data_IF_099902181246
#
_entry.id   IF_099902181246
#
_cell.length_a   1.000
_cell.length_b   1.000
_cell.length_c   1.000
_cell.angle_alpha   90.00
_cell.angle_beta   90.00
_cell.angle_gamma   90.00
#
_symmetry.space_group_name_H-M   'P 1'
#
loop_
_entity.id
_entity.type
_entity.pdbx_description
1 polymer ?
#
# COMPACT_ATOMS: atom_id res chain seq x y z
N UNK A 1 66.92 -32.34 34.61
CA UNK A 1 66.83 -31.59 33.46
C UNK A 1 65.86 -32.13 32.62
N UNK A 2 64.56 -31.66 32.41
CA UNK A 2 64.34 -30.96 31.97
C UNK A 2 64.88 -30.48 30.42
N UNK A 3 64.07 -30.86 29.20
CA UNK A 3 64.01 -29.95 28.22
C UNK A 3 63.22 -30.87 27.00
N UNK A 4 61.94 -30.57 27.84
CA UNK A 4 61.02 -31.45 26.52
C UNK A 4 59.34 -30.03 26.99
N UNK A 5 59.13 -28.94 27.55
CA UNK A 5 58.30 -28.74 27.79
C UNK A 5 57.82 -27.30 27.10
N UNK A 6 58.96 -26.62 26.51
CA UNK A 6 59.01 -25.50 25.67
C UNK A 6 58.47 -25.65 24.45
N UNK A 7 58.76 -26.45 24.08
CA UNK A 7 58.30 -26.73 22.42
C UNK A 7 56.84 -26.25 21.85
N UNK A 8 56.28 -27.44 22.87
CA UNK A 8 54.96 -27.65 23.16
C UNK A 8 53.83 -26.23 23.37
N UNK A 9 54.82 -25.34 24.22
CA UNK A 9 53.77 -24.15 24.83
C UNK A 9 53.83 -23.24 23.50
N UNK A 10 54.89 -22.91 22.82
CA UNK A 10 54.92 -22.12 21.58
C UNK A 10 53.99 -22.07 20.61
N UNK A 11 53.85 -23.32 19.89
CA UNK A 11 52.88 -24.05 18.95
C UNK A 11 51.44 -23.44 19.66
N UNK A 12 51.04 -23.73 20.67
CA UNK A 12 49.66 -23.41 21.14
C UNK A 12 49.33 -21.97 21.52
N UNK A 13 50.70 -21.05 21.45
CA UNK A 13 50.82 -19.83 21.76
C UNK A 13 50.26 -19.17 20.05
N UNK A 14 51.07 -20.15 18.98
CA UNK A 14 51.13 -19.81 17.39
C UNK A 14 49.82 -20.00 16.69
N UNK A 15 48.96 -20.78 17.87
CA UNK A 15 47.77 -21.15 17.38
C UNK A 15 46.52 -20.19 17.92
N UNK A 16 46.92 -20.22 19.28
CA UNK A 16 46.17 -18.82 19.85
C UNK A 16 45.78 -17.75 19.20
N UNK A 17 47.16 -17.47 18.51
CA UNK A 17 47.43 -15.63 18.10
C UNK A 17 46.47 -16.09 16.88
N UNK A 18 47.46 -16.93 15.69
CA UNK A 18 46.40 -16.82 14.68
C UNK A 18 44.56 -16.84 14.68
N UNK A 19 44.12 -17.94 15.60
CA UNK A 19 42.48 -17.84 15.96
C UNK A 19 42.29 -16.41 16.75
N UNK A 20 42.75 -15.96 17.01
CA UNK A 20 42.89 -14.29 17.62
C UNK A 20 42.65 -13.30 16.76
N UNK A 21 43.48 -13.21 15.64
CA UNK A 21 43.53 -12.63 14.20
C UNK A 21 42.34 -13.14 13.07
N UNK A 22 41.71 -14.74 13.32
CA UNK A 22 40.61 -14.87 12.44
C UNK A 22 39.19 -14.54 13.49
N UNK A 23 39.84 -14.09 14.28
CA UNK A 23 38.15 -13.98 15.22
C UNK A 23 38.16 -12.44 15.37
N UNK A 24 39.24 -11.09 15.26
CA UNK A 24 38.76 -9.82 15.11
C UNK A 24 38.61 -9.73 13.75
N UNK A 25 38.86 -10.30 12.77
CA UNK A 25 38.56 -9.37 11.03
C UNK A 25 36.82 -10.07 10.79
N UNK A 26 36.39 -10.74 11.74
CA UNK A 26 35.05 -10.52 12.14
C UNK A 26 34.01 -10.20 12.60
N UNK A 27 34.65 -8.88 13.32
CA UNK A 27 33.44 -8.29 13.67
C UNK A 27 34.37 -6.67 13.23
N UNK A 28 34.97 -6.87 11.94
CA UNK A 28 34.02 -5.73 10.38
C UNK A 28 32.61 -6.00 10.93
N UNK A 29 31.55 -4.74 11.81
CA UNK A 29 30.57 -4.20 11.60
C UNK A 29 30.30 -3.91 10.51
N UNK A 30 30.10 -5.06 9.46
CA UNK A 30 28.98 -4.75 8.26
C UNK A 30 27.50 -5.10 8.99
N UNK A 31 27.08 -4.06 9.83
CA UNK A 31 25.59 -4.00 10.13
C UNK A 31 25.24 -3.74 8.63
N UNK A 32 25.30 -5.14 8.05
CA UNK A 32 24.63 -5.48 6.19
C UNK A 32 23.03 -5.73 7.08
N UNK A 33 22.41 -4.11 6.90
CA UNK A 33 21.05 -4.14 6.78
C UNK A 33 20.07 -5.20 6.10
N UNK A 34 19.46 -5.85 6.65
CA UNK A 34 19.46 -6.61 6.30
C UNK A 34 18.00 -6.38 5.54
N UNK A 35 18.20 -6.60 4.21
CA UNK A 35 17.55 -5.82 3.12
C UNK A 35 15.70 -6.51 3.42
N UNK A 36 14.93 -5.19 3.00
CA UNK A 36 13.32 -5.33 3.29
C UNK A 36 12.77 -6.20 2.48
N UNK A 37 12.97 -7.66 2.23
CA UNK A 37 12.33 -8.33 0.64
C UNK A 37 10.85 -7.96 0.57
N UNK A 38 10.36 -7.61 1.72
CA UNK A 38 9.25 -7.64 1.16
C UNK A 38 8.78 -5.62 0.69
N UNK A 39 9.00 -4.94 1.15
CA UNK A 39 9.25 -3.31 0.63
C UNK A 39 9.63 -3.66 -0.88
N UNK A 40 10.89 -4.65 -0.59
CA UNK A 40 11.26 -4.64 -2.24
C UNK A 40 10.87 -5.00 -3.26
N UNK A 41 9.55 -5.90 -2.84
CA UNK A 41 8.34 -6.84 -3.55
C UNK A 41 7.48 -6.23 -3.88
N UNK A 42 7.61 -5.00 -3.32
CA UNK A 42 6.45 -3.64 -3.61
C UNK A 42 6.55 -2.99 -4.89
N UNK A 43 7.69 -2.96 -5.18
CA UNK A 43 9.01 -2.45 -6.17
C UNK A 43 8.51 -2.85 -7.34
N UNK A 44 8.70 -4.23 -7.37
CA UNK A 44 8.57 -5.61 -8.47
C UNK A 44 7.24 -5.56 -9.47
N UNK A 45 6.67 -4.27 -9.41
CA UNK A 45 5.26 -4.69 -10.34
C UNK A 45 5.21 -5.33 -11.40
N UNK A 46 5.78 -6.81 -11.64
CA UNK A 46 6.03 -7.66 -13.22
C UNK A 46 4.86 -8.00 -13.42
N UNK A 47 3.76 -7.08 -13.82
CA UNK A 47 2.47 -7.44 -14.37
C UNK A 47 0.96 -8.92 -13.96
N UNK A 48 2.40 -9.68 -13.44
CA UNK A 48 1.45 -10.85 -13.11
C UNK A 48 1.40 -11.35 -11.61
N UNK A 49 2.35 -10.19 -10.63
CA UNK A 49 1.74 -10.39 -9.24
C UNK A 49 1.58 -9.08 -8.63
N UNK A 50 0.68 -8.16 -8.41
CA UNK A 50 0.65 -6.99 -7.46
C UNK A 50 0.03 -7.70 -6.27
N UNK A 51 0.94 -7.24 -5.64
CA UNK A 51 1.38 -7.44 -4.02
C UNK A 51 0.44 -7.12 -2.99
N UNK A 52 -0.25 -5.76 -3.39
CA UNK A 52 -0.91 -4.99 -2.35
C UNK A 52 -2.39 -5.91 -2.58
N UNK A 53 -2.27 -5.90 -0.84
CA UNK A 53 -4.23 -5.80 -0.62
C UNK A 53 -4.93 -5.14 -0.70
N UNK A 54 -4.21 -4.31 0.46
CA UNK A 54 -5.11 -3.10 0.89
C UNK A 54 -4.10 -1.88 0.82
N UNK A 55 -4.63 -0.60 0.25
CA UNK A 55 -3.73 0.43 0.51
C UNK A 55 -4.71 2.00 0.79
N UNK A 56 -4.41 2.77 1.67
CA UNK A 56 -5.07 3.80 2.20
C UNK A 56 -4.77 4.63 3.25
N UNK A 57 -5.45 5.83 3.21
CA UNK A 57 -5.25 7.06 4.57
C UNK A 57 -6.04 7.33 5.65
N UNK A 58 -5.76 7.32 6.75
CA UNK A 58 -6.41 7.95 7.95
C UNK A 58 -6.04 9.09 7.50
N UNK A 59 -6.67 10.05 8.53
CA UNK A 59 -6.33 11.17 9.11
C UNK A 59 -4.41 11.22 9.64
N UNK A 60 -4.16 10.36 10.20
CA UNK A 60 -2.54 10.51 10.39
C UNK A 60 -1.80 9.47 9.88
N UNK A 61 -2.69 8.37 9.66
CA UNK A 61 -1.50 7.62 9.06
C UNK A 61 -1.57 6.67 7.70
N UNK A 62 -1.00 5.94 6.69
CA UNK A 62 -0.98 5.35 5.48
C UNK A 62 -1.16 4.35 5.94
N UNK A 63 -2.04 2.76 5.71
CA UNK A 63 -1.52 1.70 6.05
C UNK A 63 -1.58 0.96 4.75
N UNK A 64 -0.75 0.00 4.38
CA UNK A 64 -0.36 -0.56 2.95
C UNK A 64 -0.46 -2.41 4.22
N UNK A 65 -1.39 -3.37 3.57
CA UNK A 65 -1.52 -4.53 3.78
C UNK A 65 -1.09 -5.11 2.87
N UNK A 66 -0.34 -6.69 2.46
CA UNK A 66 0.35 -7.06 1.34
C UNK A 66 -0.71 -8.17 1.35
N UNK A 67 -0.89 -8.88 0.11
CA UNK A 67 -1.23 -9.82 0.15
C UNK A 67 -1.07 -11.52 0.74
N UNK A 68 0.47 -11.16 1.15
CA UNK A 68 1.10 -12.46 2.00
C UNK A 68 0.58 -11.66 3.55
N UNK A 69 -0.43 -10.85 3.65
CA UNK A 69 -0.87 -10.49 5.11
C UNK A 69 0.19 -9.92 5.77
N UNK A 70 1.41 -9.09 5.12
CA UNK A 70 1.96 -7.98 6.38
C UNK A 70 1.05 -6.91 6.16
N UNK A 71 1.99 -5.67 7.37
CA UNK A 71 1.19 -4.81 7.48
C UNK A 71 2.16 -3.55 7.56
N UNK A 72 1.84 -2.49 6.98
CA UNK A 72 2.91 -1.26 7.10
C UNK A 72 2.18 -0.68 7.65
N UNK A 73 2.28 0.22 8.85
CA UNK A 73 1.41 1.43 9.40
C UNK A 73 2.36 2.69 9.84
N UNK A 74 2.09 3.17 8.86
CA UNK A 74 3.78 4.45 8.49
C UNK A 74 2.50 5.97 8.61
N UNK A 75 3.49 6.70 9.36
CA UNK A 75 2.76 8.45 9.66
C UNK A 75 2.19 8.74 8.01
N UNK A 76 1.39 9.71 8.06
CA UNK A 76 0.67 10.07 7.05
C UNK A 76 1.98 10.78 5.98
N UNK A 77 2.90 11.69 7.01
CA UNK A 77 3.88 12.51 6.21
C UNK A 77 4.83 12.20 5.54
N UNK A 78 5.21 10.22 5.88
CA UNK A 78 5.99 9.75 4.89
C UNK A 78 6.03 9.31 3.20
N UNK A 79 4.48 10.13 3.27
CA UNK A 79 4.00 10.62 1.52
C UNK A 79 4.54 11.94 1.37
N UNK A 80 5.92 11.79 1.04
CA UNK A 80 7.07 13.24 0.31
C UNK A 80 6.94 13.21 -0.73
N UNK A 81 6.35 14.28 -1.81
CA UNK A 81 6.39 14.28 -3.15
C UNK A 81 6.33 13.42 -4.10
N UNK A 82 4.77 12.48 -3.96
CA UNK A 82 4.25 11.65 -4.31
C UNK A 82 5.24 10.39 -3.72
N UNK A 83 6.00 10.59 -3.38
CA UNK A 83 7.11 9.13 -2.86
C UNK A 83 6.47 8.32 -1.61
N UNK A 84 5.88 7.22 -1.20
CA UNK A 84 6.22 6.63 0.22
C UNK A 84 7.81 5.99 0.49
N UNK A 85 7.68 6.49 1.84
CA UNK A 85 8.90 5.96 2.55
C UNK A 85 8.20 5.01 3.50
N UNK A 86 8.49 3.88 3.47
CA UNK A 86 8.46 2.81 4.36
C UNK A 86 9.94 2.45 5.47
N UNK A 87 9.58 3.05 6.36
CA UNK A 87 10.88 3.21 7.35
C UNK A 87 11.26 2.07 8.51
N UNK A 88 9.91 0.94 8.25
CA UNK A 88 10.28 -0.24 8.92
C UNK A 88 9.77 -1.59 8.49
N UNK A 89 10.22 -2.38 9.36
CA UNK A 89 9.74 -3.72 8.47
C UNK A 89 8.14 -3.55 8.91
N UNK A 90 8.00 -4.62 7.93
CA UNK A 90 6.17 -4.52 8.14
C UNK A 90 5.74 -5.46 8.76
N UNK A 91 4.71 -5.55 9.81
CA UNK A 91 4.40 -6.38 10.92
C UNK A 91 3.28 -7.42 10.29
N UNK A 92 3.45 -9.04 10.47
CA UNK A 92 2.68 -9.83 10.21
C UNK A 92 1.17 -9.87 10.92
N UNK A 93 -0.11 -9.63 9.50
CA UNK A 93 -1.20 -9.37 10.17
C UNK A 93 -1.75 -9.91 11.69
N UNK A 94 -1.19 -11.41 11.77
CA UNK A 94 -1.51 -11.95 12.92
C UNK A 94 -0.79 -11.39 14.29
N UNK A 95 0.13 -10.49 14.21
CA UNK A 95 0.85 -10.08 15.37
C UNK A 95 0.16 -8.41 15.47
N UNK A 96 -0.04 -7.84 14.65
CA UNK A 96 -0.67 -5.99 14.51
C UNK A 96 -1.93 -6.67 14.92
N UNK A 97 -3.33 -7.56 14.55
CA UNK A 97 -4.54 -7.27 14.48
C UNK A 97 -4.71 -8.62 14.96
N UNK A 98 -4.66 -9.50 16.20
CA UNK A 98 -4.56 -10.89 16.34
C UNK A 98 -6.35 -11.08 16.36
N UNK A 99 -7.00 -10.37 16.67
CA UNK A 99 -8.28 -10.45 16.61
C UNK A 99 -9.15 -10.83 15.11
N UNK A 100 -8.53 -9.87 14.51
CA UNK A 100 -8.97 -9.92 12.85
C UNK A 100 -8.31 -11.51 12.44
N UNK A 101 -7.03 -11.88 12.88
CA UNK A 101 -6.68 -13.12 12.40
C UNK A 101 -7.19 -14.49 12.90
N UNK A 102 -7.48 -14.17 13.85
CA UNK A 102 -8.23 -15.02 14.41
C UNK A 102 -9.85 -15.83 14.30
N UNK A 103 -10.54 -14.42 13.41
CA UNK A 103 -12.05 -14.30 13.05
C UNK A 103 -11.93 -15.32 11.71
N UNK A 104 -13.08 -16.28 12.23
CA UNK A 104 -13.05 -17.39 11.07
C UNK A 104 -13.62 -16.87 10.07
N UNK A 105 -14.47 -16.31 9.62
CA UNK A 105 -15.01 -15.54 8.22
C UNK A 105 -13.49 -15.30 7.62
N UNK A 106 -12.70 -13.83 8.22
CA UNK A 106 -11.06 -14.01 7.66
C UNK A 106 -10.38 -15.36 7.53
N UNK A 107 -10.30 -16.19 8.25
CA UNK A 107 -9.70 -17.04 8.09
C UNK A 107 -9.97 -17.77 6.39
N UNK A 108 -11.48 -18.27 6.52
CA UNK A 108 -11.88 -18.36 5.15
C UNK A 108 -11.56 -17.76 4.30
N UNK A 109 -11.85 -16.39 4.01
CA UNK A 109 -11.03 -15.45 2.92
C UNK A 109 -9.75 -15.56 2.73
N UNK A 110 -8.65 -16.23 3.81
CA UNK A 110 -7.47 -15.71 4.01
C UNK A 110 -7.03 -17.34 2.90
N UNK A 111 -7.54 -18.24 3.70
CA UNK A 111 -7.30 -19.53 2.36
C UNK A 111 -7.69 -19.79 1.11
N UNK A 112 -9.13 -19.04 1.05
CA UNK A 112 -9.54 -19.28 -0.60
C UNK A 112 -9.07 -18.10 -1.69
N UNK A 113 -8.15 -17.58 -0.42
CA UNK A 113 -7.68 -16.36 -1.80
C UNK A 113 -8.75 -15.31 -2.31
N UNK A 114 -9.99 -15.61 -1.61
CA UNK A 114 -11.36 -15.14 -2.85
C UNK A 114 -11.54 -13.34 -2.38
N UNK A 115 -10.53 -12.38 -1.99
CA UNK A 115 -10.15 -11.18 -2.05
C UNK A 115 -10.57 -10.23 -3.32
N UNK A 116 -11.82 -10.21 -3.27
CA UNK A 116 -12.06 -9.40 -4.87
C UNK A 116 -11.59 -7.82 -4.04
N UNK A 117 -12.39 -6.68 -3.31
CA UNK A 117 -11.65 -5.47 -2.59
C UNK A 117 -11.71 -5.73 -1.55
N UNK A 118 -10.19 -5.09 -1.25
CA UNK A 118 -10.07 -4.64 -0.21
C UNK A 118 -9.18 -3.68 0.44
N UNK A 119 -10.00 -2.30 1.45
CA UNK A 119 -9.95 -0.52 1.24
C UNK A 119 -9.73 -0.30 2.49
N UNK A 120 -9.13 0.71 3.22
CA UNK A 120 -9.31 1.64 4.01
C UNK A 120 -10.63 2.49 3.84
N UNK A 121 -11.35 2.79 4.86
CA UNK A 121 -12.33 3.85 5.39
C UNK A 121 -12.13 4.55 6.77
N UNK A 122 -12.36 5.61 6.99
CA UNK A 122 -12.01 6.25 8.25
C UNK A 122 -13.57 6.65 8.27
N UNK A 123 -14.50 6.66 9.18
CA UNK A 123 -16.13 6.49 9.39
C UNK A 123 -16.58 8.50 10.49
N UNK A 124 -15.24 9.03 10.49
CA UNK A 124 -15.44 10.32 11.52
C UNK A 124 -14.91 9.73 12.65
N UNK A 125 -14.54 8.35 13.22
CA UNK A 125 -14.14 8.85 14.29
C UNK A 125 -13.04 7.74 14.66
N UNK A 126 -13.77 6.49 13.95
CA UNK A 126 -12.39 5.18 14.11
C UNK A 126 -12.03 4.87 12.66
N UNK A 127 -10.80 4.38 12.46
CA UNK A 127 -10.38 3.39 10.94
C UNK A 127 -11.01 2.33 10.99
N UNK A 128 -11.24 1.91 10.18
CA UNK A 128 -11.98 0.16 9.43
C UNK A 128 -11.07 -0.37 7.84
N UNK A 129 -10.74 -1.38 8.08
CA UNK A 129 -10.12 -2.58 7.24
C UNK A 129 -11.51 -2.84 6.98
N UNK A 130 -11.40 -2.59 5.52
CA UNK A 130 -13.27 -3.71 4.67
C UNK A 130 -12.54 -4.71 3.44
N UNK A 131 -12.80 -5.53 3.77
CA UNK A 131 -12.72 -7.04 2.99
C UNK A 131 -13.73 -7.73 2.21
N UNK A 132 -13.79 -7.50 1.08
CA UNK A 132 -15.32 -8.36 0.37
C UNK A 132 -14.31 -9.22 -0.13
N UNK A 133 -15.21 -10.29 -0.36
CA UNK A 133 -15.18 -11.79 -1.08
C UNK A 133 -16.21 -12.05 -1.62
N UNK A 134 -16.53 -12.94 -2.95
CA UNK A 134 -17.30 -13.36 -3.46
C UNK A 134 -18.76 -13.89 -2.61
N UNK A 135 -18.64 -14.24 -0.94
CA UNK A 135 -19.84 -14.98 -0.96
C UNK A 135 -19.38 -14.29 1.11
N UNK A 136 -18.48 -13.13 1.20
CA UNK A 136 -18.36 -12.58 2.41
C UNK A 136 -17.83 -10.86 2.33
N UNK A 137 -18.24 -10.44 3.71
CA UNK A 137 -18.03 -9.06 3.86
C UNK A 137 -17.47 -9.04 5.35
N UNK A 138 -16.51 -8.51 5.15
CA UNK A 138 -15.47 -8.58 6.54
C UNK A 138 -15.20 -6.99 7.09
N UNK A 139 -15.57 -6.25 7.84
CA UNK A 139 -15.09 -4.99 8.74
C UNK A 139 -14.55 -4.88 9.31
N UNK A 140 -13.57 -4.68 9.98
CA UNK A 140 -12.25 -4.42 11.08
C UNK A 140 -12.16 -3.23 11.46
N UNK A 141 -12.69 -3.03 13.12
CA UNK A 141 -12.22 -1.33 13.53
C UNK A 141 -10.76 -2.18 14.08
N UNK A 142 -9.93 -0.52 13.30
CA UNK A 142 -8.13 -0.95 13.70
C UNK A 142 -8.36 -0.23 15.52
N UNK A 143 -9.09 0.60 15.56
CA UNK A 143 -9.53 1.41 16.79
C UNK A 143 -9.46 0.53 18.24
N UNK A 144 -10.78 0.14 17.82
CA UNK A 144 -11.22 -0.69 19.33
C UNK A 144 -11.01 -2.53 18.90
N UNK A 145 -10.88 -2.87 17.72
CA UNK A 145 -10.44 -4.34 17.23
C UNK A 145 -11.76 -5.08 17.61
N UNK A 146 -12.75 -3.92 17.05
CA UNK A 146 -13.69 -4.88 16.54
C UNK A 146 -14.40 -5.50 15.18
N UNK A 147 -14.99 -6.67 15.33
CA UNK A 147 -15.01 -7.56 13.91
C UNK A 147 -16.36 -8.04 13.55
N UNK A 148 -16.74 -6.97 12.42
CA UNK A 148 -17.90 -7.56 11.93
C UNK A 148 -17.79 -8.42 10.83
N UNK A 149 -18.23 -9.64 10.79
CA UNK A 149 -18.27 -10.74 9.27
C UNK A 149 -19.74 -10.91 8.77
N UNK A 150 -20.23 -10.68 7.28
CA UNK A 150 -21.53 -11.72 7.01
C UNK A 150 -21.12 -12.49 5.87
N UNK A 151 -21.71 -13.11 5.71
CA UNK A 151 -22.22 -14.43 4.45
C UNK A 151 -22.81 -13.64 3.77
N UNK A 152 -22.64 -13.06 2.27
CA UNK A 152 -23.30 -12.17 1.63
C UNK A 152 -23.56 -12.86 0.22
N UNK A 153 -24.70 -12.96 -0.31
CA UNK A 153 -25.18 -13.21 -1.56
C UNK A 153 -23.63 -13.19 -2.75
N UNK A 154 -23.93 -13.52 -3.37
CA UNK A 154 -22.43 -13.15 -4.43
C UNK A 154 -22.96 -12.30 -5.68
N UNK A 155 -22.16 -11.39 -5.62
CA UNK A 155 -22.44 -10.03 -6.62
C UNK A 155 -20.88 -9.77 -6.72
N UNK A 156 -20.44 -10.27 -7.98
CA UNK A 156 -19.19 -10.07 -8.49
C UNK A 156 -19.44 -9.02 -9.32
N UNK A 157 -18.81 -8.12 -8.63
CA UNK A 157 -19.17 -6.38 -9.45
C UNK A 157 -17.46 -6.39 -9.96
N UNK A 158 -17.47 -5.83 -11.12
CA UNK A 158 -15.72 -5.22 -11.62
C UNK A 158 -16.11 -3.97 -11.23
N UNK A 159 -15.71 -3.81 -9.97
CA UNK A 159 -15.27 -2.39 -9.29
C UNK A 159 -13.98 -2.58 -8.55
N UNK A 160 -13.49 -1.50 -9.10
CA UNK A 160 -12.31 -1.59 -7.79
C UNK A 160 -12.74 -0.15 -6.31
N UNK A 161 -12.65 -0.46 -5.30
CA UNK A 161 -12.67 0.87 -4.33
C UNK A 161 -11.48 1.38 -3.87
N UNK A 162 -11.35 2.46 -3.95
CA UNK A 162 -10.46 3.61 -3.87
C UNK A 162 -10.70 4.36 -2.23
N UNK A 163 -9.81 4.18 -1.39
CA UNK A 163 -9.92 4.63 -0.02
C UNK A 163 -9.87 6.49 0.26
N UNK A 164 -10.84 7.19 0.39
CA UNK A 164 -10.97 8.86 0.22
C UNK A 164 -10.47 8.81 2.37
N UNK A 165 -9.98 9.80 2.22
CA UNK A 165 -9.50 10.38 3.02
C UNK A 165 -10.59 11.69 3.86
N UNK A 166 -11.74 11.45 3.38
CA UNK A 166 -13.50 12.12 3.82
C UNK A 166 -13.90 10.91 4.88
N UNK A 167 -14.55 11.12 5.36
CA UNK A 167 -15.35 10.20 6.58
C UNK A 167 -16.26 10.14 5.84
N UNK A 168 -16.50 8.52 6.56
CA UNK A 168 -17.64 7.75 4.82
C UNK A 168 -17.77 7.76 3.52
N UNK A 169 -16.59 8.30 3.36
CA UNK A 169 -16.49 8.35 1.87
C UNK A 169 -15.47 7.61 1.48
N UNK A 170 -16.02 6.72 -0.16
CA UNK A 170 -14.84 5.97 -0.62
C UNK A 170 -15.41 6.36 -2.06
N UNK A 171 -14.24 6.27 -3.31
CA UNK A 171 -14.65 6.08 -4.73
C UNK A 171 -14.40 5.05 -5.37
N UNK A 172 -15.91 4.90 -6.19
CA UNK A 172 -15.71 3.41 -6.95
C UNK A 172 -15.03 3.49 -8.07
N UNK A 173 -14.80 2.77 -8.43
CA UNK A 173 -13.96 2.29 -10.32
C UNK A 173 -14.73 1.39 -11.09
N UNK A 174 -15.25 1.85 -11.98
CA UNK A 174 -16.04 0.65 -12.76
C UNK A 174 -15.31 0.75 -13.93
N UNK A 175 -15.13 -0.06 -14.40
CA UNK A 175 -14.86 -0.67 -16.50
C UNK A 175 -16.16 -1.02 -16.99
N UNK A 176 -16.55 -0.63 -17.69
CA UNK A 176 -17.82 -0.66 -18.73
C UNK A 176 -17.29 -0.43 -20.26
N UNK A 177 -17.60 -1.32 -20.65
CA UNK A 177 -17.53 -0.62 -22.47
C UNK A 177 -15.89 -0.83 -22.51
N UNK A 178 -15.04 -1.54 -21.76
CA UNK A 178 -13.35 -0.61 -21.68
C UNK A 178 -13.31 0.67 -21.51
N UNK A 179 -14.27 1.47 -20.84
CA UNK A 179 -14.09 2.55 -20.29
C UNK A 179 -14.36 2.62 -18.89
N UNK A 180 -13.22 3.48 -17.89
CA UNK A 180 -12.65 3.66 -16.87
C UNK A 180 -13.93 5.12 -16.21
N UNK A 181 -14.79 4.33 -15.87
CA UNK A 181 -15.67 5.63 -15.03
C UNK A 181 -15.33 5.17 -13.04
N UNK A 182 -15.54 6.34 -12.54
CA UNK A 182 -15.56 6.81 -11.22
C UNK A 182 -16.71 7.52 -10.59
N UNK A 183 -16.86 6.95 -9.48
CA UNK A 183 -18.12 7.68 -8.42
C UNK A 183 -17.36 7.61 -6.99
N UNK A 184 -18.16 8.75 -6.58
CA UNK A 184 -18.27 8.66 -5.27
C UNK A 184 -19.05 8.00 -4.42
N UNK A 185 -19.27 6.90 -3.95
CA UNK A 185 -20.09 6.44 -3.15
C UNK A 185 -19.78 6.67 -1.22
N UNK A 186 -20.98 6.72 -0.46
CA UNK A 186 -21.28 6.89 0.87
C UNK A 186 -21.35 6.24 1.50
N UNK A 187 -21.31 5.79 2.88
CA UNK A 187 -21.98 5.19 3.87
C UNK A 187 -22.95 5.65 4.39
N UNK A 188 -24.14 5.33 5.23
CA UNK A 188 -25.68 5.99 5.50
C UNK A 188 -24.26 7.27 7.35
N UNK A 189 -25.36 8.00 7.49
CA UNK A 189 -25.01 9.13 8.55
C UNK A 189 -25.31 8.55 9.98
N UNK A 190 -26.32 7.44 10.14
CA UNK A 190 -27.11 7.02 11.23
C UNK A 190 -26.73 5.51 11.56
N UNK A 191 -26.10 4.68 10.76
CA UNK A 191 -25.76 3.39 11.32
C UNK A 191 -24.67 3.34 11.78
N UNK A 192 -24.11 2.50 12.93
CA UNK A 192 -23.22 2.00 13.25
C UNK A 192 -22.86 0.91 12.33
N UNK A 193 -21.38 0.44 11.80
CA UNK A 193 -20.81 -0.36 10.74
C UNK A 193 -21.46 -1.51 10.42
N UNK A 194 -22.04 -2.08 11.47
CA UNK A 194 -22.82 -3.08 11.91
C UNK A 194 -24.26 -3.43 10.93
N UNK A 195 -24.27 -2.16 10.75
CA UNK A 195 -26.28 -2.29 9.97
C UNK A 195 -26.14 -1.52 8.76
N UNK A 196 -25.02 -1.38 8.40
CA UNK A 196 -24.83 -0.56 7.26
C UNK A 196 -25.34 -0.94 5.68
N UNK A 197 -26.11 0.08 4.82
CA UNK A 197 -26.82 0.27 3.66
C UNK A 197 -25.58 0.87 3.02
N UNK A 198 -24.54 -0.16 2.16
CA UNK A 198 -23.90 1.19 0.72
C UNK A 198 -25.57 2.08 0.63
N UNK A 199 -25.23 3.41 0.01
CA UNK A 199 -25.70 4.27 -0.17
C UNK A 199 -24.91 5.11 -1.48
N UNK A 200 -25.46 4.41 -3.00
CA UNK A 200 -24.94 4.79 -4.16
C UNK A 200 -24.67 6.45 -4.33
N UNK A 201 -24.17 7.40 -4.53
CA UNK A 201 -24.28 8.35 -4.79
C UNK A 201 -25.34 8.68 -5.76
N UNK A 202 -26.79 8.64 -6.11
CA UNK A 202 -27.74 8.58 -7.09
C UNK A 202 -26.60 9.70 -8.17
N UNK A 203 -26.64 8.92 -9.53
CA UNK A 203 -26.48 10.01 -10.48
C UNK A 203 -25.03 11.14 -11.10
N UNK A 204 -23.36 10.37 -10.01
CA UNK A 204 -22.26 11.02 -10.22
C UNK A 204 -21.47 9.92 -11.13
N UNK A 205 -21.68 9.01 -11.55
CA UNK A 205 -20.99 7.80 -12.35
C UNK A 205 -20.06 8.95 -13.77
N UNK A 206 -19.16 9.22 -13.49
CA UNK A 206 -17.77 9.78 -14.79
C UNK A 206 -16.87 9.39 -15.57
N UNK A 207 -17.04 9.06 -16.59
CA UNK A 207 -16.09 8.79 -17.46
C UNK A 207 -15.16 9.40 -17.50
N UNK A 208 -13.58 8.91 -17.17
CA UNK A 208 -12.51 9.49 -17.23
C UNK A 208 -12.01 10.12 -18.60
N UNK A 209 -11.42 11.04 -19.27
CA UNK A 209 -11.25 11.41 -20.70
C UNK A 209 -10.04 11.42 -20.60
N UNK A 210 -8.47 11.07 -20.83
CA UNK A 210 -7.54 11.85 -21.62
C UNK A 210 -7.11 12.56 -22.98
N UNK A 211 -6.03 13.55 -22.89
CA UNK A 211 -5.89 14.06 -23.84
C UNK A 211 -5.41 12.67 -24.88
N UNK A 212 -5.14 13.00 -26.01
CA UNK A 212 -4.57 12.04 -27.24
C UNK A 212 -2.44 11.82 -26.66
N UNK A 213 -2.33 12.70 -25.77
CA UNK A 213 -0.66 12.78 -25.62
C UNK A 213 -0.91 12.01 -23.91
N UNK A 214 -2.23 11.59 -23.30
CA UNK A 214 -1.94 10.99 -21.65
C UNK A 214 -1.14 11.73 -20.93
N UNK A 215 -1.12 12.48 -20.72
CA UNK A 215 -0.54 13.84 -19.91
C UNK A 215 -1.94 14.27 -19.55
N UNK A 216 -3.15 14.69 -19.83
CA UNK A 216 -4.27 15.62 -18.96
C UNK A 216 -5.26 14.93 -18.98
N UNK A 217 -6.55 14.81 -17.81
CA UNK A 217 -6.91 14.33 -17.52
C UNK A 217 -8.49 14.92 -17.40
N UNK A 218 -9.88 14.45 -17.88
CA UNK A 218 -11.29 15.06 -17.14
C UNK A 218 -11.96 14.20 -17.12
N UNK A 219 -12.77 14.64 -16.21
CA UNK A 219 -14.41 13.71 -15.82
C UNK A 219 -15.42 14.64 -16.85
N UNK A 220 -16.16 13.77 -17.00
CA UNK A 220 -17.20 13.45 -17.62
C UNK A 220 -18.54 13.04 -17.62
N UNK A 221 -20.06 13.28 -17.29
CA UNK A 221 -20.85 13.30 -17.04
C UNK A 221 -21.87 12.01 -17.97
N UNK A 222 -21.13 12.09 -19.13
CA UNK A 222 -21.34 11.79 -20.90
C UNK A 222 -21.13 10.38 -20.74
N UNK A 223 -21.71 9.60 -21.70
CA UNK A 223 -20.99 8.48 -22.16
C UNK A 223 -20.14 8.32 -23.35
N UNK A 224 -19.97 9.61 -23.58
CA UNK A 224 -18.31 9.48 -24.42
C UNK A 224 -17.60 10.91 -24.12
N UNK A 225 -16.54 10.63 -24.36
CA UNK A 225 -16.04 11.97 -24.66
C UNK A 225 -15.96 13.37 -25.11
N UNK A 226 -16.03 14.22 -24.92
CA UNK A 226 -16.37 16.09 -25.61
C UNK A 226 -14.92 15.84 -26.69
N UNK A 227 -13.57 15.58 -26.08
CA UNK A 227 -13.11 15.44 -27.22
C UNK A 227 -11.66 14.68 -25.76
N UNK A 228 -10.46 14.32 -26.90
CA UNK A 228 -9.95 13.35 -26.37
C UNK A 228 -10.50 11.55 -26.64
N UNK A 229 -9.90 10.87 -25.89
CA UNK A 229 -10.09 8.92 -25.22
C UNK A 229 -10.36 8.94 -23.88
N UNK A 230 -11.79 8.19 -24.11
CA UNK A 230 -11.51 7.19 -23.14
C UNK A 230 -10.15 6.83 -22.49
N UNK A 231 -10.67 6.66 -20.82
CA UNK A 231 -9.42 5.90 -19.78
C UNK A 231 -9.62 4.33 -20.01
N UNK A 232 -8.73 3.68 -19.80
CA UNK A 232 -8.57 2.35 -19.98
C UNK A 232 -7.70 1.71 -19.18
N UNK A 233 -7.43 2.82 -18.07
CA UNK A 233 -6.58 2.40 -17.06
C UNK A 233 -6.52 0.70 -16.43
N UNK A 234 -5.89 -0.23 -15.76
CA UNK A 234 -6.30 -1.55 -15.28
C UNK A 234 -5.85 -1.11 -14.16
N UNK A 235 -7.11 0.03 -13.19
CA UNK A 235 -6.58 0.56 -11.81
C UNK A 235 -6.84 -1.32 -10.84
N UNK A 236 -6.07 -1.31 -10.27
CA UNK A 236 -6.34 -2.34 -8.85
C UNK A 236 -6.36 -2.01 -7.82
N UNK A 237 -6.23 -1.07 -7.06
CA UNK A 237 -6.32 -0.33 -5.67
C UNK A 237 -6.64 0.88 -6.10
N UNK A 238 -6.56 1.88 -4.57
CA UNK A 238 -6.08 3.28 -5.08
C UNK A 238 -6.00 4.19 -3.55
N UNK A 239 -5.73 5.24 -3.85
CA UNK A 239 -6.47 6.05 -2.23
C UNK A 239 -6.35 7.66 -2.30
N UNK A 240 -7.01 8.20 -1.81
CA UNK A 240 -6.96 9.99 -2.01
C UNK A 240 -6.58 10.76 -0.74
N UNK A 241 -5.53 11.05 -0.62
CA UNK A 241 -4.72 12.08 0.69
C UNK A 241 -4.33 13.24 -0.06
N UNK A 242 -4.44 14.03 0.88
CA UNK A 242 -3.80 15.77 0.57
C UNK A 242 -4.16 16.34 -1.22
N UNK A 243 -5.91 15.87 -1.20
CA UNK A 243 -6.56 16.40 -2.37
C UNK A 243 -5.46 15.65 -3.67
N UNK A 244 -5.26 14.53 -3.66
CA UNK A 244 -4.71 13.66 -4.70
C UNK A 244 -5.19 12.57 -4.80
N UNK A 245 -5.46 11.76 -5.84
CA UNK A 245 -5.93 10.38 -6.41
C UNK A 245 -4.27 9.98 -6.06
N UNK A 246 -3.86 8.73 -5.73
CA UNK A 246 -2.97 7.76 -5.89
C UNK A 246 -3.21 6.03 -6.30
N UNK A 247 -3.79 5.77 -8.07
CA UNK A 247 -4.15 5.22 -8.44
C UNK A 247 -3.59 3.84 -9.04
N UNK A 248 -3.10 3.01 -8.15
CA UNK A 248 -2.36 1.38 -8.75
C UNK A 248 -2.70 1.06 -9.48
N UNK A 249 -2.26 0.84 -10.64
CA UNK A 249 -2.22 0.29 -11.99
C UNK A 249 -1.85 -0.92 -11.93
N UNK A 250 -1.74 -1.77 -12.94
CA UNK A 250 -0.61 -3.11 -13.23
C UNK A 250 0.21 -2.50 -13.75
N UNK A 251 1.06 -1.24 -14.05
CA UNK A 251 2.04 -1.07 -14.28
C UNK A 251 2.45 -0.18 -14.13
N UNK A 252 1.89 0.88 -13.17
CA UNK A 252 1.79 2.39 -13.00
C UNK A 252 1.35 2.64 -12.38
N UNK A 253 1.67 3.62 -11.42
CA UNK A 253 0.69 4.61 -10.22
C UNK A 253 0.75 6.02 -10.97
N UNK A 254 -0.86 6.19 -11.06
CA UNK A 254 -1.25 6.89 -11.21
C UNK A 254 -1.96 8.06 -10.55
N UNK A 255 -1.07 8.92 -11.11
CA UNK A 255 -1.31 10.67 -9.73
C UNK A 255 -1.87 11.60 -10.45
N UNK A 256 -2.96 12.26 -9.66
CA UNK A 256 -3.76 13.49 -9.93
C UNK A 256 -4.57 14.28 -9.27
N UNK A 257 -4.77 15.15 -9.23
CA UNK A 257 -5.60 15.71 -8.77
C UNK A 257 -7.00 15.39 -8.44
N UNK A 258 -7.62 15.92 -7.02
CA UNK A 258 -8.88 15.33 -6.41
C UNK A 258 -9.93 16.37 -7.32
N UNK A 259 -9.37 17.64 -7.24
CA UNK A 259 -10.32 18.57 -7.74
C UNK A 259 -10.77 18.02 -9.26
N UNK A 260 -10.26 17.25 -9.96
CA UNK A 260 -10.36 16.83 -11.51
C UNK A 260 -12.10 15.95 -11.22
N UNK A 261 -12.23 15.50 -9.83
CA UNK A 261 -13.37 14.70 -9.56
C UNK A 261 -14.65 15.70 -9.81
N UNK A 262 -14.68 16.76 -8.88
CA UNK A 262 -15.24 17.85 -8.79
C UNK A 262 -15.67 18.85 -9.84
N UNK A 263 -14.72 19.45 -10.61
CA UNK A 263 -14.33 20.38 -11.51
C UNK A 263 -14.82 19.61 -12.98
N UNK A 264 -15.93 19.24 -13.73
CA UNK A 264 -16.25 18.61 -14.66
C UNK A 264 -15.63 19.49 -15.88
N UNK A 265 -15.36 18.60 -16.74
CA UNK A 265 -14.65 19.37 -18.31
C UNK A 265 -13.65 19.82 -18.41
N UNK A 266 -12.77 20.24 -16.44
CA UNK A 266 -12.02 21.05 -16.70
C UNK A 266 -10.57 19.49 -16.76
N UNK A 267 -9.57 20.07 -17.15
CA UNK A 267 -8.43 19.64 -17.81
C UNK A 267 -7.46 19.37 -16.60
N UNK A 268 -7.10 18.32 -15.80
CA UNK A 268 -6.17 18.44 -15.21
C UNK A 268 -4.87 17.80 -15.46
N UNK A 269 -3.37 17.92 -15.30
CA UNK A 269 -2.50 16.87 -15.87
C UNK A 269 -2.60 15.30 -14.34
N UNK A 270 -2.29 14.48 -15.47
CA UNK A 270 -1.71 13.01 -14.42
C UNK A 270 -0.54 12.78 -14.89
N UNK A 271 -0.21 12.51 -13.98
CA UNK A 271 1.59 12.01 -13.33
C UNK A 271 1.57 10.25 -13.65
N UNK A 272 2.48 9.62 -14.28
CA UNK A 272 2.43 8.29 -14.00
C UNK A 272 4.06 7.94 -13.57
N UNK A 273 4.17 7.33 -12.68
CA UNK A 273 5.20 7.17 -12.14
C UNK A 273 5.61 5.61 -11.61
N UNK A 274 6.60 4.93 -11.71
CA UNK A 274 6.81 3.25 -11.34
C UNK A 274 6.77 2.80 -9.94
N UNK A 275 6.69 1.83 -9.33
CA UNK A 275 6.70 1.27 -8.17
C UNK A 275 8.02 1.47 -7.54
N UNK A 276 8.87 1.34 -8.55
CA UNK A 276 10.30 1.69 -7.67
C UNK A 276 10.67 2.51 -7.33
N UNK A 277 9.79 3.62 -8.42
CA UNK A 277 10.06 5.07 -7.58
C UNK A 277 9.25 5.78 -6.78
N UNK A 278 8.04 5.40 -6.45
CA UNK A 278 7.23 5.47 -5.63
C UNK A 278 7.38 4.78 -4.05
N UNK A 279 7.87 3.71 -3.91
CA UNK A 279 8.54 2.90 -2.62
C UNK A 279 9.62 3.50 -2.24
N UNK A 280 9.86 3.39 -1.68
CA UNK A 280 11.46 4.08 -0.94
C UNK A 280 11.55 3.33 -0.03
N UNK A 281 12.52 2.21 0.48
CA UNK A 281 12.64 1.61 1.68
C UNK A 281 13.60 1.73 2.40
N UNK A 282 13.48 1.77 3.46
CA UNK A 282 14.49 2.06 4.83
C UNK A 282 15.87 1.99 4.37
N UNK A 283 16.14 1.24 3.84
CA UNK A 283 17.65 0.63 3.20
C UNK A 283 17.91 1.89 2.20
N UNK A 284 17.42 2.43 1.76
CA UNK A 284 17.70 3.31 0.67
C UNK A 284 17.96 4.67 0.69
N UNK A 285 17.09 5.02 1.88
CA UNK A 285 16.89 6.16 2.80
C UNK A 285 18.59 6.53 3.58
N UNK A 286 18.71 5.64 3.95
CA UNK A 286 20.03 5.43 5.22
C UNK A 286 21.15 5.51 4.24
N UNK A 287 21.38 4.81 3.05
CA UNK A 287 22.57 4.80 2.08
C UNK A 287 22.89 6.36 1.62
N UNK A 288 21.48 7.15 1.05
CA UNK A 288 21.27 8.27 0.39
C UNK A 288 22.00 9.56 1.27
N UNK A 289 21.47 9.20 2.72
CA UNK A 289 22.07 10.62 3.92
C UNK A 289 23.67 10.15 4.08
N UNK A 290 24.29 8.81 4.59
CA UNK A 290 25.14 8.52 4.54
C UNK A 290 26.52 8.98 3.04
N UNK A 291 26.20 8.99 1.95
CA UNK A 291 26.55 9.39 1.04
C UNK A 291 26.69 10.88 0.74
N UNK A 292 25.36 11.74 1.40
CA UNK A 292 25.27 13.13 1.40
C UNK A 292 25.84 13.78 2.53
N UNK A 293 26.07 13.02 3.95
CA UNK A 293 27.33 13.44 4.92
C UNK A 293 28.81 13.34 4.38
N UNK A 294 29.05 11.91 4.00
CA UNK A 294 30.38 11.90 3.49
C UNK A 294 30.97 12.98 2.19
N UNK A 295 29.65 13.34 1.13
CA UNK A 295 30.16 14.41 0.49
C UNK A 295 30.55 16.04 1.36
N UNK A 296 29.68 16.47 2.50
CA UNK A 296 29.77 17.33 2.88
C UNK A 296 30.87 17.52 3.85
N UNK A 297 31.85 15.98 3.69
CA UNK A 297 33.30 16.30 5.23
C UNK A 297 34.22 16.06 3.49
N UNK A 298 33.91 15.99 2.49
CA UNK A 298 34.83 16.65 1.49
C UNK A 298 35.28 17.65 0.87
N UNK A 299 34.16 18.68 1.26
CA UNK A 299 34.21 19.68 0.37
C UNK A 299 34.42 21.09 2.28
#
# INVERSE_FOLDING_TARGET
MCLSNMKFIHVFYLILLITSEIRTDNEMKMTAIKKDLICESLKNNNNTQFKILAIGTTSERILLITKDFFVYDVPINYLERDKLYLPTKPTPIKNKYPILFKNKIFADIRTMVKIDNAFIINDGKDDWIFLTSEESKLHYNIDTSEVFGESVPSDKKNKVFVSSDKPRHYYSLVIKDNNLYMNIDRYDDDSNFKNMSIIPTEGSKYLICSNPQNTRIRMEKKIKCRSGIPVQWPVLKGFVTNYKFYLFGRSYIYIFDEAVYNNQGEKYPVKKISYDTYFLCQDEKIQTEKNRQQRKQMD
#
